data_IF_897763982189
#
_entry.id   IF_897763982189
#
_cell.length_a   1.000
_cell.length_b   1.000
_cell.length_c   1.000
_cell.angle_alpha   90.00
_cell.angle_beta   90.00
_cell.angle_gamma   90.00
#
_symmetry.space_group_name_H-M   'P 1'
#
loop_
_entity.id
_entity.type
_entity.pdbx_description
1 polymer ?
#
# COMPACT_ATOMS: atom_id res chain seq x y z
N UNK A 1 -6.59 2.79 -15.20
CA UNK A 1 -6.03 2.15 -14.19
C UNK A 1 -5.43 2.21 -13.37
N UNK A 2 -6.02 2.29 -11.97
CA UNK A 2 -5.16 2.50 -10.30
C UNK A 2 -4.39 1.20 -10.03
N UNK A 3 -3.58 1.13 -9.62
CA UNK A 3 -2.67 -0.28 -9.25
C UNK A 3 -2.20 0.17 -7.61
N UNK A 4 -3.39 -0.57 -7.01
CA UNK A 4 -3.14 0.03 -5.10
C UNK A 4 -2.47 -1.40 -4.57
N UNK A 5 -1.05 -0.63 -4.55
CA UNK A 5 0.73 -1.95 -3.33
C UNK A 5 -0.20 -1.85 -1.86
N UNK A 6 0.56 -3.02 -1.49
CA UNK A 6 0.49 -3.12 -0.09
C UNK A 6 1.60 -2.00 0.12
N UNK A 7 1.37 -1.27 1.71
CA UNK A 7 2.74 -0.77 2.01
C UNK A 7 3.65 -1.78 2.44
N UNK A 8 4.91 -1.11 2.83
CA UNK A 8 6.27 -1.27 3.43
C UNK A 8 6.28 -0.86 5.21
N UNK A 9 6.56 -1.84 5.90
CA UNK A 9 6.98 -1.76 7.33
C UNK A 9 8.34 -1.05 7.18
N UNK A 10 9.15 -1.55 6.57
CA UNK A 10 10.10 -0.94 6.20
C UNK A 10 10.40 1.04 5.39
N UNK A 11 10.53 1.78 5.60
CA UNK A 11 10.86 3.07 5.11
C UNK A 11 12.48 3.54 4.74
N UNK A 12 12.66 4.06 3.47
CA UNK A 12 13.98 5.15 3.37
C UNK A 12 13.88 6.10 4.25
N UNK A 13 15.30 5.92 5.12
CA UNK A 13 15.46 7.49 5.51
C UNK A 13 15.92 8.63 4.32
N UNK A 14 15.94 10.29 5.16
CA UNK A 14 16.32 11.10 4.61
C UNK A 14 14.62 11.79 3.45
N UNK A 15 14.93 12.52 2.47
CA UNK A 15 14.16 13.19 2.05
C UNK A 15 14.59 14.47 1.63
N UNK A 16 13.93 15.16 0.82
CA UNK A 16 14.74 16.62 1.06
C UNK A 16 13.11 17.57 0.46
N UNK A 17 11.96 16.89 0.35
CA UNK A 17 11.29 17.73 0.22
C UNK A 17 10.58 18.39 1.54
N UNK A 18 9.88 19.48 1.18
CA UNK A 18 8.94 20.57 2.11
C UNK A 18 8.39 19.31 2.98
N UNK A 19 8.12 20.11 4.43
CA UNK A 19 7.66 18.94 5.69
C UNK A 19 5.74 18.72 4.97
N UNK A 20 5.32 17.94 5.81
CA UNK A 20 3.68 17.47 5.15
C UNK A 20 2.83 18.33 4.95
N UNK A 21 2.32 18.41 3.82
CA UNK A 21 1.40 19.21 3.59
C UNK A 21 0.06 18.22 2.89
N UNK A 22 -0.83 18.08 3.57
CA UNK A 22 -2.38 17.03 3.51
C UNK A 22 -2.93 17.31 2.60
N UNK A 23 -2.89 19.08 2.80
CA UNK A 23 -3.70 19.63 0.62
C UNK A 23 -3.14 18.61 -0.48
N UNK A 24 -1.53 18.71 -0.78
CA UNK A 24 -1.37 18.38 -1.78
C UNK A 24 -1.31 16.79 -1.79
N UNK A 25 -1.29 16.23 -1.12
CA UNK A 25 -1.89 14.31 -1.07
C UNK A 25 -3.13 14.22 -2.20
N UNK A 26 -2.72 12.88 -2.77
CA UNK A 26 -3.86 12.31 -4.06
C UNK A 26 -4.95 12.18 -2.50
N UNK A 27 -6.21 11.79 -3.36
CA UNK A 27 -7.52 11.28 -2.72
C UNK A 27 -7.61 12.47 -1.22
N UNK A 28 -7.87 13.78 -1.39
CA UNK A 28 -8.16 14.64 -0.57
C UNK A 28 -9.24 14.53 0.59
N UNK A 29 -10.46 13.47 -0.29
CA UNK A 29 -11.50 13.34 0.83
C UNK A 29 -11.13 12.70 1.98
N UNK A 30 -9.53 12.54 2.26
CA UNK A 30 -8.83 11.02 3.49
C UNK A 30 -8.49 12.31 4.32
N UNK A 31 -7.92 13.24 4.15
CA UNK A 31 -7.53 14.98 4.75
C UNK A 31 -7.91 14.82 6.48
N UNK A 32 -9.28 14.78 6.61
CA UNK A 32 -9.51 15.00 7.81
C UNK A 32 -9.45 13.75 8.49
N UNK A 33 -9.11 12.56 8.41
CA UNK A 33 -9.07 11.28 9.01
C UNK A 33 -7.23 11.26 9.28
N UNK A 34 -6.93 11.83 8.22
CA UNK A 34 -4.93 11.88 8.02
C UNK A 34 -4.57 12.71 9.21
N UNK A 35 -4.91 13.85 9.31
CA UNK A 35 -4.89 14.85 10.25
C UNK A 35 -5.71 14.36 11.89
N UNK A 36 -6.31 13.33 12.06
CA UNK A 36 -6.82 13.00 13.17
C UNK A 36 -5.36 12.20 13.33
N UNK A 37 -5.32 10.85 12.57
CA UNK A 37 -4.31 9.97 13.27
C UNK A 37 -3.17 10.69 13.22
N UNK A 38 -2.72 11.19 12.57
CA UNK A 38 -1.18 12.13 12.34
C UNK A 38 -1.14 12.44 13.57
N UNK A 39 -2.03 13.23 14.19
CA UNK A 39 -2.00 14.04 15.40
C UNK A 39 -2.23 13.27 16.58
N UNK A 40 -3.01 12.26 16.52
CA UNK A 40 -2.50 11.16 17.76
C UNK A 40 -1.36 10.10 17.69
N UNK A 41 -1.17 9.99 16.18
CA UNK A 41 0.54 9.07 16.44
C UNK A 41 1.37 10.05 17.04
N UNK A 42 1.69 11.00 16.54
CA UNK A 42 2.58 12.13 16.73
C UNK A 42 2.30 12.40 18.22
N UNK A 43 1.40 12.38 18.89
CA UNK A 43 1.16 13.03 20.69
C UNK A 43 1.58 11.57 21.70
N UNK A 44 1.79 10.23 21.30
CA UNK A 44 2.76 9.31 22.10
C UNK A 44 4.16 9.40 22.23
N UNK A 45 4.09 9.46 23.69
CA UNK A 45 5.26 9.54 24.17
C UNK A 45 6.14 7.99 23.25
N UNK A 46 7.65 8.31 23.16
CA UNK A 46 8.42 7.21 22.85
C UNK A 46 7.94 6.05 23.11
N UNK A 47 8.46 6.42 24.63
CA UNK A 47 8.76 4.71 25.47
C UNK A 47 6.82 4.00 25.06
N UNK A 48 5.85 5.10 25.66
CA UNK A 48 4.28 4.46 24.81
C UNK A 48 4.47 4.41 23.54
N UNK A 49 5.16 4.67 22.43
CA UNK A 49 4.87 4.46 21.19
C UNK A 49 5.04 2.78 20.85
N UNK A 50 6.72 2.55 21.34
CA UNK A 50 7.00 1.07 21.90
C UNK A 50 6.33 0.03 21.52
N UNK A 51 5.10 0.21 22.57
CA UNK A 51 4.19 -0.57 22.98
C UNK A 51 2.82 -0.81 22.19
N UNK A 52 2.54 0.84 21.94
CA UNK A 52 1.44 0.65 20.75
C UNK A 52 1.51 -0.10 19.16
N UNK A 53 2.97 0.05 18.76
CA UNK A 53 3.00 -0.03 17.82
C UNK A 53 4.27 -1.81 17.68
N UNK A 54 3.95 -1.98 18.74
CA UNK A 54 4.47 -3.56 19.15
C UNK A 54 5.95 -3.66 18.61
N UNK A 55 6.69 -3.18 18.40
CA UNK A 55 8.25 -2.64 17.85
C UNK A 55 8.95 -2.81 19.48
N UNK A 56 10.19 -3.53 19.22
CA UNK A 56 11.35 -3.52 19.96
C UNK A 56 12.01 -2.44 20.46
N UNK A 57 12.54 -2.25 21.23
CA UNK A 57 13.84 -0.80 21.62
C UNK A 57 14.24 -0.90 20.34
N UNK A 58 15.32 -1.61 19.61
CA UNK A 58 16.24 -2.00 18.52
C UNK A 58 15.64 -1.09 17.22
N UNK A 59 13.93 -0.51 17.40
CA UNK A 59 13.07 0.03 16.58
C UNK A 59 13.00 1.67 16.92
N UNK A 60 13.42 1.75 18.06
CA UNK A 60 13.00 3.09 18.84
C UNK A 60 13.15 4.61 17.90
N UNK A 61 13.44 4.46 17.01
CA UNK A 61 14.04 5.68 15.89
C UNK A 61 12.89 5.71 15.13
N UNK A 62 12.10 4.81 14.82
CA UNK A 62 10.80 4.42 13.93
C UNK A 62 9.71 4.91 15.00
N UNK A 63 9.77 5.05 16.49
CA UNK A 63 9.00 5.63 17.31
C UNK A 63 8.94 7.38 17.49
N UNK A 64 10.36 7.46 17.70
CA UNK A 64 10.90 9.13 17.54
C UNK A 64 10.30 9.67 15.90
N UNK A 65 10.63 8.66 14.80
CA UNK A 65 10.17 9.73 13.27
C UNK A 65 8.77 10.12 13.59
N UNK A 66 7.44 9.16 14.17
CA UNK A 66 6.26 9.65 14.41
C UNK A 66 6.12 10.97 14.97
N UNK A 67 7.13 11.16 16.19
CA UNK A 67 7.02 12.60 16.88
C UNK A 67 7.33 13.82 15.96
N UNK A 68 8.12 14.06 15.20
CA UNK A 68 8.34 14.69 14.04
C UNK A 68 7.81 14.85 13.09
N UNK A 69 6.36 14.40 12.02
CA UNK A 69 5.68 14.06 11.24
C UNK A 69 5.41 15.14 10.12
N UNK A 70 5.03 16.41 11.18
CA UNK A 70 4.52 17.68 10.55
C UNK A 70 5.76 18.38 10.38
N UNK A 71 7.03 17.95 10.25
CA UNK A 71 8.30 19.25 10.44
C UNK A 71 9.59 18.26 9.50
N UNK A 72 9.47 16.98 9.49
CA UNK A 72 10.12 16.17 9.16
C UNK A 72 10.13 16.17 7.43
N UNK A 73 11.35 15.98 7.14
CA UNK A 73 11.35 16.26 5.41
C UNK A 73 10.48 15.04 4.57
N UNK A 74 10.14 15.03 3.55
CA UNK A 74 9.45 14.15 2.69
C UNK A 74 10.03 13.92 1.55
N UNK A 75 9.68 13.05 1.07
CA UNK A 75 9.83 12.09 -0.48
C UNK A 75 8.65 11.20 -1.06
N UNK A 76 8.81 11.11 -2.34
CA UNK A 76 7.65 10.81 -3.38
C UNK A 76 7.46 9.35 -2.31
N UNK A 77 6.08 8.96 -1.89
CA UNK A 77 5.74 7.56 -1.69
C UNK A 77 6.17 6.43 -2.05
N UNK A 78 6.10 6.45 -3.23
CA UNK A 78 7.01 5.20 -4.11
C UNK A 78 8.40 4.82 -3.94
N UNK A 79 9.11 6.28 -3.59
CA UNK A 79 10.49 6.18 -2.92
C UNK A 79 10.85 5.82 -1.39
N UNK A 80 9.39 6.08 -0.61
CA UNK A 80 9.68 6.12 1.41
C UNK A 80 9.32 4.50 1.70
N UNK A 81 8.46 3.80 1.05
CA UNK A 81 7.93 2.42 1.04
C UNK A 81 9.94 1.78 0.87
N UNK A 82 10.17 0.39 1.59
CA UNK A 82 11.44 -0.19 1.07
C UNK A 82 10.62 -1.92 1.49
N UNK A 83 11.90 -2.93 0.75
CA UNK A 83 11.85 -4.08 0.71
C UNK A 83 10.88 -4.50 0.05
N UNK A 84 10.67 -6.18 0.23
CA UNK A 84 10.49 -7.16 -1.18
C UNK A 84 9.82 -7.05 -1.95
N UNK A 85 8.62 -5.89 -1.96
CA UNK A 85 8.17 -5.60 -2.99
C UNK A 85 8.68 -3.95 -4.10
N UNK A 86 9.28 -3.42 -3.40
CA UNK A 86 9.26 -2.24 -3.55
C UNK A 86 10.61 -2.42 -4.43
N UNK A 87 11.36 -3.30 -4.07
CA UNK A 87 13.13 -4.15 -4.38
C UNK A 87 12.56 -4.63 -5.70
N UNK A 88 11.11 -5.38 -5.88
CA UNK A 88 10.63 -5.96 -7.18
C UNK A 88 10.63 -5.00 -8.09
N UNK A 89 9.49 -4.18 -7.81
CA UNK A 89 9.10 -3.08 -8.52
C UNK A 89 10.58 -2.02 -9.17
N UNK A 90 11.63 -1.75 -8.42
CA UNK A 90 12.50 -1.86 -8.48
C UNK A 90 11.88 0.34 -9.39
N UNK A 91 10.95 1.31 -8.81
CA UNK A 91 10.50 2.23 -8.64
C UNK A 91 11.42 3.28 -9.48
N UNK A 92 12.69 3.57 -8.51
CA UNK A 92 13.62 4.62 -9.04
C UNK A 92 14.14 4.03 -11.01
N UNK A 93 14.26 3.07 -11.07
CA UNK A 93 14.67 2.48 -12.77
C UNK A 93 12.83 3.01 -13.59
N UNK A 94 12.08 3.56 -12.98
CA UNK A 94 10.84 3.06 -13.86
C UNK A 94 10.65 5.07 -14.20
N UNK A 95 10.42 4.95 -15.38
CA UNK A 95 9.60 7.16 -15.90
C UNK A 95 8.97 7.38 -14.56
N UNK A 96 9.25 8.71 -14.10
CA UNK A 96 8.00 9.04 -14.09
C UNK A 96 6.70 9.35 -13.69
N UNK A 97 6.53 9.33 -15.07
CA UNK A 97 4.90 8.94 -15.82
C UNK A 97 4.68 7.81 -15.52
N UNK A 98 4.97 6.94 -15.68
CA UNK A 98 4.39 5.55 -15.45
C UNK A 98 3.94 5.11 -13.39
N UNK A 99 4.19 6.33 -12.69
CA UNK A 99 4.07 6.16 -11.19
C UNK A 99 2.78 6.90 -11.11
N UNK A 100 1.91 7.51 -12.11
CA UNK A 100 0.55 8.29 -11.94
C UNK A 100 -0.70 7.34 -11.66
N UNK A 101 0.05 5.83 -11.98
CA UNK A 101 -0.85 4.99 -11.84
C UNK A 101 -0.84 3.95 -10.66
N UNK A 102 0.26 4.03 -9.79
CA UNK A 102 0.49 3.43 -8.64
C UNK A 102 0.14 4.11 -7.46
N UNK A 103 -0.67 3.79 -6.50
CA UNK A 103 -1.10 3.98 -5.66
C UNK A 103 -0.29 2.88 -4.15
N UNK A 104 -0.14 3.43 -2.94
CA UNK A 104 0.12 2.85 -1.96
C UNK A 104 -1.09 2.67 -0.94
N UNK A 105 -1.53 1.62 -0.47
CA UNK A 105 -2.00 1.63 0.68
C UNK A 105 -1.61 1.93 2.40
N UNK A 106 -2.01 2.34 2.93
CA UNK A 106 -0.97 3.06 4.37
C UNK A 106 -1.96 2.80 5.87
N UNK A 107 -1.44 2.75 6.59
CA UNK A 107 -2.14 2.62 7.98
C UNK A 107 -2.63 4.41 8.24
N UNK A 108 -1.43 5.04 8.17
CA UNK A 108 -1.52 6.23 8.62
C UNK A 108 -1.86 7.57 7.64
N UNK A 109 -2.23 6.82 6.35
CA UNK A 109 -2.77 8.14 5.03
C UNK A 109 -3.80 7.43 4.74
N UNK A 110 -4.04 5.91 4.47
CA UNK A 110 -5.33 5.71 4.14
C UNK A 110 -5.10 4.41 2.86
N UNK A 111 -4.69 5.48 1.68
CA UNK A 111 -3.95 5.48 0.58
C UNK A 111 -3.01 6.76 0.35
N UNK A 112 -2.23 6.55 -0.56
CA UNK A 112 -1.53 7.47 -1.25
C UNK A 112 -1.29 7.43 -2.53
N UNK A 113 -1.14 8.46 -3.37
CA UNK A 113 -0.70 8.08 -5.30
C UNK A 113 1.04 8.41 -4.83
N UNK A 114 1.48 7.46 -5.56
CA UNK A 114 3.28 7.12 -5.73
C UNK A 114 4.02 8.52 -5.51
N UNK A 115 3.43 9.72 -6.52
CA UNK A 115 4.21 11.40 -6.30
C UNK A 115 3.79 11.95 -5.07
N UNK A 116 2.55 11.39 -3.89
CA UNK A 116 2.66 11.78 -3.01
C UNK A 116 3.79 12.17 -1.94
N UNK A 117 4.51 13.30 -1.37
CA UNK A 117 5.10 13.64 -0.50
C UNK A 117 5.34 13.06 0.78
N UNK A 118 5.63 12.26 1.41
CA UNK A 118 5.59 11.68 3.06
C UNK A 118 6.84 11.73 3.84
N UNK A 119 6.44 12.06 5.03
CA UNK A 119 7.26 11.92 5.92
C UNK A 119 7.78 10.30 6.21
N UNK A 120 8.84 9.87 6.85
CA UNK A 120 9.19 9.01 7.35
C UNK A 120 8.19 9.09 9.00
N UNK A 121 7.53 7.92 8.80
CA UNK A 121 6.73 6.86 9.75
C UNK A 121 6.91 5.71 10.14
N UNK A 122 6.14 5.42 11.19
CA UNK A 122 5.78 3.82 11.43
C UNK A 122 4.21 3.58 12.19
N UNK A 123 3.79 3.10 11.40
CA UNK A 123 2.17 2.42 11.91
C UNK A 123 1.82 1.28 11.07
N UNK A 124 1.04 0.58 11.93
CA UNK A 124 1.28 -0.87 11.04
C UNK A 124 -0.40 -0.84 11.12
N UNK A 125 -1.53 -1.72 10.23
CA UNK A 125 -2.47 -1.92 9.47
C UNK A 125 -3.63 -2.10 10.69
N UNK A 126 -3.21 -3.26 11.94
CA UNK A 126 -3.03 -3.83 12.88
C UNK A 126 -3.33 -2.96 13.99
N UNK A 127 -2.63 -1.49 14.09
CA UNK A 127 -2.63 -1.28 15.53
C UNK A 127 -4.02 -0.56 16.20
N UNK A 128 -3.82 -0.59 17.62
CA UNK A 128 -5.14 0.23 17.98
C UNK A 128 -4.39 1.32 18.31
N UNK A 129 -4.94 2.60 17.65
CA UNK A 129 -4.07 4.07 18.15
C UNK A 129 -4.88 4.36 18.86
N UNK A 130 -4.21 5.15 20.24
CA UNK A 130 -4.83 5.46 21.07
C UNK A 130 -5.65 6.53 20.66
N UNK A 131 -6.25 7.37 21.01
CA UNK A 131 -6.51 8.49 20.69
C UNK A 131 -6.67 9.91 21.81
N UNK A 132 -7.26 11.49 21.60
CA UNK A 132 -6.81 12.17 22.33
C UNK A 132 -7.65 11.70 23.86
N UNK A 133 -8.83 11.04 23.52
CA UNK A 133 -10.07 11.03 24.64
C UNK A 133 -9.96 9.65 25.29
N UNK A 134 -8.55 8.92 25.54
CA UNK A 134 -8.42 7.72 25.99
C UNK A 134 -9.17 6.71 25.34
N UNK A 135 -9.52 6.64 23.99
CA UNK A 135 -10.17 5.72 23.06
C UNK A 135 -9.18 4.55 22.62
N UNK A 136 -9.35 3.21 21.94
CA UNK A 136 -8.31 2.53 21.93
C UNK A 136 -8.53 1.98 20.53
N UNK A 137 -9.41 2.77 19.61
CA UNK A 137 -10.17 2.45 18.02
C UNK A 137 -8.94 1.39 17.12
N UNK A 138 -9.48 0.32 16.23
CA UNK A 138 -8.45 0.22 15.38
C UNK A 138 -8.68 0.84 14.39
N UNK A 139 -7.87 0.63 13.17
CA UNK A 139 -7.52 1.61 12.59
C UNK A 139 -8.58 1.12 11.17
N UNK A 140 -9.04 0.10 11.19
CA UNK A 140 -10.10 -0.52 10.59
C UNK A 140 -11.54 0.71 11.06
N UNK A 141 -12.02 0.90 12.16
CA UNK A 141 -12.91 2.10 12.89
C UNK A 141 -12.42 3.41 12.58
N UNK A 142 -11.02 3.78 12.54
CA UNK A 142 -10.60 4.71 12.48
C UNK A 142 -10.77 5.78 10.59
N UNK A 143 -10.72 4.33 9.84
CA UNK A 143 -11.28 4.66 8.53
C UNK A 143 -12.19 4.56 7.97
N UNK A 144 -13.46 3.86 8.58
CA UNK A 144 -14.44 3.12 8.05
C UNK A 144 -14.71 2.92 6.80
N UNK A 145 -15.46 3.69 6.17
CA UNK A 145 -15.98 4.03 4.90
C UNK A 145 -14.74 4.62 4.01
N UNK A 146 -14.07 5.75 4.39
CA UNK A 146 -13.68 6.72 3.81
C UNK A 146 -12.36 6.41 2.64
N UNK A 147 -11.66 5.44 2.50
CA UNK A 147 -10.54 4.79 2.05
C UNK A 147 -11.16 4.28 1.06
N UNK A 148 -12.59 3.65 0.70
CA UNK A 148 -13.24 3.11 -0.10
C UNK A 148 -13.90 3.99 -1.18
N UNK A 149 -14.68 4.91 -0.49
CA UNK A 149 -15.26 6.00 -1.56
C UNK A 149 -14.09 7.01 -1.68
N UNK A 150 -12.86 7.05 -0.99
CA UNK A 150 -11.78 7.66 -2.02
C UNK A 150 -11.34 7.10 -3.58
N UNK A 151 -11.24 5.93 -3.36
CA UNK A 151 -10.82 4.92 -4.34
C UNK A 151 -12.43 4.71 -4.97
N UNK A 152 -13.15 4.49 -4.91
CA UNK A 152 -14.73 4.63 -6.09
C UNK A 152 -14.62 6.19 -6.84
N UNK A 153 -14.17 6.91 -6.05
CA UNK A 153 -14.36 8.02 -6.94
C UNK A 153 -13.28 8.59 -7.66
N UNK A 154 -12.25 7.56 -7.82
CA UNK A 154 -11.25 7.74 -9.17
C UNK A 154 -12.15 7.45 -10.58
N UNK A 155 -12.95 6.82 -10.49
CA UNK A 155 -13.84 5.84 -11.69
C UNK A 155 -12.54 5.39 -12.59
N UNK A 156 -11.93 5.01 -11.93
CA UNK A 156 -10.73 4.08 -12.34
C UNK A 156 -10.73 2.70 -11.72
N UNK A 157 -10.71 2.03 -13.00
CA UNK A 157 -10.54 0.22 -12.67
C UNK A 157 -9.68 0.34 -11.61
N UNK A 158 -9.51 -0.33 -10.19
CA UNK A 158 -9.06 -0.64 -9.59
C UNK A 158 -8.48 -2.15 -9.05
N UNK A 159 -6.83 -1.96 -9.60
CA UNK A 159 -5.72 -3.70 -9.18
C UNK A 159 -5.64 -3.58 -7.41
N UNK A 160 -6.38 -4.07 -6.98
CA UNK A 160 -6.15 -4.14 -5.27
C UNK A 160 -5.02 -5.30 -4.86
N UNK A 161 -3.75 -5.14 -4.38
CA UNK A 161 -2.72 -5.27 -4.23
C UNK A 161 -2.20 -5.74 -3.22
N UNK A 162 -3.01 -4.81 -2.01
CA UNK A 162 -2.61 -4.88 -1.05
C UNK A 162 -2.50 -6.22 0.07
N UNK A 163 -2.12 -6.33 1.04
CA UNK A 163 -2.94 -7.43 1.63
C UNK A 163 -3.81 -7.55 2.28
N UNK A 164 -4.54 -8.55 2.64
CA UNK A 164 -5.50 -8.50 3.58
C UNK A 164 -6.07 -7.33 4.63
N UNK A 165 -4.90 -7.44 5.27
CA UNK A 165 -5.01 -6.33 6.49
C UNK A 165 -5.51 -5.00 6.07
N UNK A 166 -4.50 -4.68 4.73
CA UNK A 166 -4.80 -3.03 4.44
C UNK A 166 -6.32 -3.35 3.29
N UNK A 167 -6.42 -4.06 2.78
CA UNK A 167 -7.64 -4.13 2.33
C UNK A 167 -8.96 -3.96 3.47
N UNK A 168 -9.10 -4.54 4.40
CA UNK A 168 -9.81 -4.60 5.52
C UNK A 168 -10.08 -3.37 5.74
N UNK A 169 -8.81 -2.39 5.73
CA UNK A 169 -9.01 -0.96 6.55
C UNK A 169 -9.89 -0.45 5.24
N UNK A 170 -10.14 -0.16 4.10
CA UNK A 170 -11.21 0.02 3.26
C UNK A 170 -11.50 -0.75 1.93
N UNK A 171 -12.48 -1.75 1.93
CA UNK A 171 -12.74 -2.97 0.69
C UNK A 171 -13.30 -2.27 -0.26
N UNK A 172 -12.35 -2.14 -1.62
CA UNK A 172 -13.54 -2.05 -2.68
C UNK A 172 -14.03 -2.62 -3.62
N UNK A 173 -15.24 -2.40 -3.82
CA UNK A 173 -16.26 -3.01 -4.16
C UNK A 173 -15.79 -2.84 -5.55
N UNK A 174 -15.87 -4.22 -6.39
CA UNK A 174 -15.51 -3.99 -7.98
C UNK A 174 -13.72 -4.31 -7.90
N UNK A 175 -13.58 -3.87 -7.14
CA UNK A 175 -11.75 -3.98 -7.18
C UNK A 175 -10.94 -5.86 -7.79
N UNK A 176 -9.94 -5.51 -9.13
CA UNK A 176 -9.90 -7.01 -9.33
C UNK A 176 -8.58 -7.02 -8.18
N UNK A 177 -8.12 -8.72 -7.68
CA UNK A 177 -7.23 -8.73 -6.88
C UNK A 177 -6.52 -9.99 -7.60
N UNK A 178 -5.42 -10.24 -7.39
CA UNK A 178 -4.41 -10.98 -7.77
C UNK A 178 -3.81 -11.55 -6.42
N UNK A 179 -4.02 -13.39 -6.35
CA UNK A 179 -3.15 -14.41 -5.87
C UNK A 179 -2.52 -14.69 -6.29
N UNK A 180 -1.13 -15.40 -5.62
CA UNK A 180 -0.09 -15.56 -6.21
C UNK A 180 -0.02 -17.39 -5.37
N UNK A 181 0.04 -18.15 -6.63
CA UNK A 181 0.39 -19.68 -6.29
C UNK A 181 1.70 -20.14 -6.75
N UNK A 182 2.50 -21.00 -6.09
CA UNK A 182 3.77 -21.98 -6.82
C UNK A 182 3.09 -23.35 -6.85
N UNK A 183 3.41 -23.74 -8.13
CA UNK A 183 3.92 -24.73 -8.77
C UNK A 183 4.49 -26.05 -7.72
N UNK A 184 4.20 -26.96 -7.23
CA UNK A 184 5.14 -28.02 -6.19
C UNK A 184 5.71 -28.80 -7.45
N UNK A 185 6.77 -29.64 -6.91
CA UNK A 185 7.44 -30.74 -7.90
C UNK A 185 6.51 -32.00 -8.06
N UNK A 186 5.68 -32.07 -7.25
CA UNK A 186 4.36 -33.07 -7.30
C UNK A 186 3.00 -32.27 -8.26
N UNK A 187 3.70 -31.17 -8.74
CA UNK A 187 2.19 -30.80 -9.44
C UNK A 187 1.30 -30.05 -8.89
N UNK A 188 1.24 -29.83 -7.65
CA UNK A 188 0.28 -29.32 -6.93
C UNK A 188 0.29 -27.78 -6.58
N UNK A 189 -0.34 -26.98 -6.13
CA UNK A 189 -0.74 -25.30 -6.10
C UNK A 189 -0.57 -25.43 -4.64
N UNK A 190 0.35 -24.29 -4.43
CA UNK A 190 0.48 -23.89 -2.91
C UNK A 190 -0.17 -22.28 -3.11
N UNK A 191 -0.60 -21.69 -2.12
CA UNK A 191 -0.01 -19.87 -1.89
C UNK A 191 1.16 -19.78 -1.76
N UNK A 192 1.95 -18.77 -2.35
CA UNK A 192 3.02 -18.37 -1.92
C UNK A 192 2.72 -16.82 -0.93
N UNK A 193 3.68 -17.36 0.35
CA UNK A 193 3.27 -16.67 1.59
C UNK A 193 4.74 -15.47 1.42
N UNK A 194 5.61 -16.27 1.42
CA UNK A 194 7.07 -15.83 1.36
C UNK A 194 7.41 -14.73 -0.38
N UNK A 195 7.33 -15.00 -0.84
CA UNK A 195 7.46 -14.64 -2.40
C UNK A 195 6.09 -13.73 -3.11
N UNK A 196 5.53 -13.73 -2.52
CA UNK A 196 4.19 -13.10 -2.92
C UNK A 196 4.05 -11.32 -3.23
N UNK A 197 4.88 -10.95 -2.39
CA UNK A 197 5.31 -9.59 -2.54
C UNK A 197 6.31 -9.24 -3.59
N UNK A 198 7.08 -10.06 -3.81
CA UNK A 198 7.56 -9.73 -5.42
C UNK A 198 7.03 -9.91 -6.01
N UNK A 199 6.54 -11.56 -6.46
CA UNK A 199 5.70 -11.13 -7.89
C UNK A 199 4.30 -10.11 -7.91
N UNK A 200 4.10 -9.96 -6.80
CA UNK A 200 3.09 -8.40 -7.31
C UNK A 200 4.22 -7.12 -7.44
N UNK A 201 5.32 -6.94 -6.85
CA UNK A 201 6.30 -6.04 -6.87
C UNK A 201 6.67 -5.68 -8.89
N UNK A 202 7.09 -7.07 -9.15
CA UNK A 202 7.25 -7.58 -10.69
C UNK A 202 5.61 -7.22 -11.15
N UNK A 203 4.60 -7.67 -11.05
CA UNK A 203 3.88 -7.59 -11.92
C UNK A 203 2.92 -5.82 -12.12
N UNK A 204 3.36 -5.19 -10.66
CA UNK A 204 2.93 -3.95 -10.90
C UNK A 204 3.90 -3.08 -11.59
N UNK A 205 5.41 -3.42 -11.67
CA UNK A 205 6.30 -2.84 -12.34
C UNK A 205 5.69 -2.67 -14.02
N UNK A 206 5.61 -4.13 -14.69
CA UNK A 206 5.44 -4.35 -16.33
C UNK A 206 4.12 -3.51 -16.54
N UNK A 207 2.84 -3.73 -15.66
CA UNK A 207 1.23 -3.22 -15.57
C UNK A 207 1.47 -1.44 -15.93
N UNK A 208 2.38 -0.78 -14.56
CA UNK A 208 2.82 0.36 -14.61
C UNK A 208 3.69 1.26 -15.94
N UNK A 209 4.15 0.16 -16.66
CA UNK A 209 4.93 0.37 -17.76
C UNK A 209 4.23 0.19 -19.12
N UNK A 210 3.38 -0.72 -18.72
CA UNK A 210 2.30 -1.25 -20.35
C UNK A 210 0.97 0.36 -20.66
N UNK A 211 1.04 0.83 -21.99
CA UNK A 211 0.37 1.32 -22.42
C UNK A 211 -1.10 0.77 -22.60
N UNK A 212 -1.36 -0.12 -22.23
CA UNK A 212 -3.05 -0.72 -21.73
C UNK A 212 -3.48 0.18 -20.92
N UNK A 213 -4.47 0.36 -21.21
CA UNK A 213 -5.42 0.79 -20.14
C UNK A 213 -6.89 -0.26 -19.59
N UNK A 214 -6.35 -1.69 -18.90
CA UNK A 214 -7.15 -2.14 -18.80
C UNK A 214 -9.14 -1.65 -17.94
N UNK A 215 -10.01 -1.62 -18.35
CA UNK A 215 -11.35 -1.53 -17.84
C UNK A 215 -11.96 -2.39 -17.17
N UNK A 216 -11.56 -4.00 -17.22
CA UNK A 216 -12.03 -5.17 -16.55
C UNK A 216 -11.06 -5.93 -16.34
N UNK A 217 -11.33 -7.05 -15.83
CA UNK A 217 -10.43 -8.31 -14.79
C UNK A 217 -9.68 -9.10 -16.34
N UNK A 218 -10.23 -9.27 -17.30
CA UNK A 218 -10.36 -9.93 -18.62
C UNK A 218 -9.00 -8.95 -19.44
N UNK A 219 -8.98 -7.55 -19.30
CA UNK A 219 -8.05 -7.07 -20.16
C UNK A 219 -6.60 -6.73 -18.93
N UNK A 220 -7.31 -7.06 -17.73
CA UNK A 220 -5.95 -6.96 -16.84
C UNK A 220 -5.24 -8.13 -17.05
N UNK A 221 -6.40 -9.53 -17.05
CA UNK A 221 -5.25 -10.92 -17.00
C UNK A 221 -4.05 -10.72 -19.02
N UNK A 222 -5.36 -10.57 -20.00
CA UNK A 222 -4.33 -9.90 -21.05
C UNK A 222 -3.17 -9.10 -21.02
N UNK A 223 -3.36 -8.55 -20.38
CA UNK A 223 -2.28 -7.14 -20.09
C UNK A 223 -0.84 -7.86 -19.49
N UNK A 224 -1.07 -8.80 -18.60
CA UNK A 224 -0.29 -9.20 -17.63
C UNK A 224 0.10 -11.00 -18.36
N UNK A 225 -0.41 -11.53 -18.93
CA UNK A 225 0.40 -12.38 -19.68
C UNK A 225 1.37 -11.32 -21.10
N UNK A 226 0.47 -10.50 -21.47
CA UNK A 226 1.74 -10.36 -22.60
C UNK A 226 2.86 -9.68 -21.52
N UNK A 227 2.79 -9.37 -20.72
CA UNK A 227 4.05 -9.44 -19.68
C UNK A 227 4.54 -10.50 -19.44
N UNK A 228 4.42 -11.55 -19.76
CA UNK A 228 4.99 -12.95 -19.63
C UNK A 228 4.19 -13.84 -18.14
N UNK A 229 3.37 -13.22 -17.93
CA UNK A 229 3.15 -13.80 -16.51
C UNK A 229 2.11 -15.28 -17.15
N UNK A 230 2.19 -16.22 -16.04
CA UNK A 230 1.08 -17.02 -16.18
C UNK A 230 -0.31 -16.86 -15.33
N UNK A 231 -0.96 -16.14 -16.20
CA UNK A 231 -2.30 -15.66 -15.42
C UNK A 231 -3.84 -16.50 -15.97
N UNK A 232 -4.30 -16.92 -14.62
CA UNK A 232 -5.79 -17.61 -14.30
C UNK A 232 -6.85 -16.91 -14.48
N UNK A 233 -7.81 -16.49 -14.76
CA UNK A 233 -9.24 -16.28 -14.87
C UNK A 233 -9.84 -17.61 -13.35
N UNK A 234 -10.77 -16.60 -12.19
CA UNK A 234 -10.90 -17.64 -11.11
C UNK A 234 -12.53 -17.75 -11.54
N UNK A 235 -12.96 -18.54 -12.08
CA UNK A 235 -14.63 -18.72 -12.53
C UNK A 235 -15.69 -18.51 -11.26
N UNK A 236 -15.13 -19.04 -9.97
CA UNK A 236 -15.71 -18.90 -8.86
C UNK A 236 -16.10 -17.53 -8.23
N UNK A 237 -14.94 -16.58 -8.49
CA UNK A 237 -14.62 -15.59 -7.91
C UNK A 237 -14.59 -14.52 -9.08
N UNK A 238 -14.94 -13.84 -10.01
CA UNK A 238 -14.55 -13.30 -11.07
C UNK A 238 -13.64 -12.19 -11.03
N UNK A 239 -13.06 -11.73 -9.98
CA UNK A 239 -12.79 -10.63 -9.37
C UNK A 239 -11.36 -11.06 -9.15
N UNK A 240 -10.60 -12.33 -9.00
CA UNK A 240 -9.91 -12.94 -8.36
C UNK A 240 -8.94 -13.34 -9.51
N UNK A 241 -7.64 -13.09 -9.70
CA UNK A 241 -6.73 -13.46 -10.81
C UNK A 241 -5.97 -14.10 -10.15
N UNK A 242 -5.52 -15.69 -10.84
CA UNK A 242 -4.61 -16.34 -10.21
C UNK A 242 -3.34 -16.22 -10.69
N UNK A 243 -2.41 -15.30 -10.24
CA UNK A 243 -0.49 -15.41 -10.96
C UNK A 243 -0.23 -16.88 -10.74
N UNK A 244 0.51 -17.54 -11.65
CA UNK A 244 1.09 -19.07 -11.58
C UNK A 244 2.43 -18.81 -11.80
N UNK A 245 3.38 -19.18 -10.87
CA UNK A 245 4.89 -18.77 -10.83
C UNK A 245 5.25 -20.51 -10.65
N UNK A 246 6.56 -20.58 -10.80
CA UNK A 246 7.65 -21.46 -10.37
C UNK A 246 7.89 -21.44 -9.13
N UNK A 247 7.66 -22.98 -8.42
CA UNK A 247 8.23 -23.21 -6.61
C UNK A 247 9.51 -23.35 -6.68
#
# INVERSE_FOLDING_TARGET
>A
MLIVLPPSETKASGGEGAPLDFESLSFSSLNQTRRAIARDLAALPVDQALEVLGISEKLRPEAEANRVLMSAPTMPAILRYTGVLFDALDAPSLPEQSWVRLAIGSALFGVVGAQDMIPKYRLSGGTKLPTSDGQLPTMKKRWGKAITKALQASEELILDLRSGTYQQLGRVPGAVTVRVESVQADGSRKVVSHFNKHYKGLLARELALSDAQPQNVSEVAVAARDAGFVIEENEKKPLELTMVVKG
#
